data_IF_266573916525
#
_entry.id   IF_266573916525
#
_cell.length_a   1.000
_cell.length_b   1.000
_cell.length_c   1.000
_cell.angle_alpha   90.00
_cell.angle_beta   90.00
_cell.angle_gamma   90.00
#
_symmetry.space_group_name_H-M   'P 1'
#
loop_
_entity.id
_entity.type
_entity.pdbx_description
1 polymer ?
#
# COMPACT_ATOMS: atom_id res chain seq x y z
N UNK A 1 -3.03 0.17 -20.00
CA UNK A 1 -4.79 0.34 -18.99
C UNK A 1 -4.25 -0.60 -18.04
N UNK A 2 -5.02 -0.16 -16.90
CA UNK A 2 -5.01 -0.74 -16.03
C UNK A 2 -5.87 -2.49 -16.17
N UNK A 3 -5.34 -3.33 -15.21
CA UNK A 3 -6.19 -4.62 -15.31
C UNK A 3 -6.73 -4.59 -14.46
N UNK A 4 -7.30 -4.08 -13.21
CA UNK A 4 -7.82 -3.38 -12.09
C UNK A 4 -7.31 -2.48 -11.55
N UNK A 5 -8.47 -1.61 -11.62
CA UNK A 5 -8.30 0.28 -11.00
C UNK A 5 -9.46 -0.02 -9.29
N UNK A 6 -8.94 0.26 -8.72
CA UNK A 6 -9.32 1.20 -7.32
C UNK A 6 -8.91 1.86 -6.45
N UNK A 7 -10.10 2.42 -6.04
CA UNK A 7 -10.15 3.64 -5.29
C UNK A 7 -10.98 3.59 -4.21
N UNK A 8 -10.11 4.34 -2.50
CA UNK A 8 -10.31 4.26 -1.78
C UNK A 8 -12.09 5.24 -1.75
N UNK A 9 -12.77 5.03 -0.56
CA UNK A 9 -14.07 5.50 -0.56
C UNK A 9 -14.48 7.17 -0.26
N UNK A 10 -12.73 7.76 0.51
CA UNK A 10 -12.72 8.84 0.58
C UNK A 10 -12.11 9.63 -0.70
N UNK A 11 -11.70 8.55 -1.95
CA UNK A 11 -11.25 9.27 -3.32
C UNK A 11 -10.01 9.44 -3.06
N UNK A 12 -9.22 9.42 -1.47
CA UNK A 12 -7.85 9.66 -1.50
C UNK A 12 -6.42 8.83 -2.28
N UNK A 13 -6.42 7.60 -2.18
CA UNK A 13 -5.78 6.56 -2.92
C UNK A 13 -6.77 6.11 -3.68
N UNK A 14 -5.64 5.30 -5.07
CA UNK A 14 -6.08 4.50 -5.87
C UNK A 14 -4.83 3.26 -5.94
N UNK A 15 -5.37 2.19 -5.89
CA UNK A 15 -4.47 1.24 -6.43
C UNK A 15 -4.87 0.92 -7.70
N UNK A 16 -3.49 0.32 -8.43
CA UNK A 16 -3.48 0.07 -9.90
C UNK A 16 -3.12 -0.91 -10.15
N UNK A 17 -3.60 -2.21 -10.71
CA UNK A 17 -3.23 -3.84 -11.14
C UNK A 17 -2.66 -3.62 -12.73
N UNK A 18 -1.92 -3.54 -12.77
CA UNK A 18 -1.09 -3.76 -14.09
C UNK A 18 -0.39 -4.89 -14.61
N UNK A 19 -0.36 -5.37 -15.57
CA UNK A 19 0.27 -6.61 -15.94
C UNK A 19 0.84 -6.26 -17.36
N UNK A 20 2.00 -5.41 -17.87
CA UNK A 20 2.56 -5.08 -18.83
C UNK A 20 3.33 -6.69 -18.92
N UNK A 21 3.51 -6.77 -20.07
CA UNK A 21 4.43 -8.18 -21.11
C UNK A 21 4.59 -9.73 -19.66
N UNK A 22 3.12 -9.32 -19.12
CA UNK A 22 3.10 -10.76 -18.20
C UNK A 22 3.71 -10.56 -16.58
N UNK A 23 4.24 -9.25 -16.63
CA UNK A 23 4.54 -9.08 -14.89
C UNK A 23 3.77 -8.65 -14.29
N UNK A 24 2.67 -9.12 -13.35
CA UNK A 24 1.73 -8.36 -12.36
C UNK A 24 2.75 -7.27 -11.92
N UNK A 25 1.80 -6.66 -11.37
CA UNK A 25 2.51 -5.04 -10.31
C UNK A 25 1.33 -4.13 -9.60
N UNK A 26 1.14 -4.18 -8.86
CA UNK A 26 0.33 -3.69 -8.30
C UNK A 26 0.88 -2.29 -7.33
N UNK A 27 0.49 -1.19 -7.23
CA UNK A 27 1.16 -0.18 -6.68
C UNK A 27 0.24 1.04 -6.49
N UNK A 28 0.54 1.64 -5.58
CA UNK A 28 -0.55 3.09 -5.61
C UNK A 28 0.09 4.09 -6.75
N UNK A 29 -1.19 5.04 -7.70
CA UNK A 29 -1.15 5.68 -8.60
C UNK A 29 -0.29 6.99 -7.35
N UNK A 30 0.57 7.32 -8.45
CA UNK A 30 1.43 8.83 -7.72
C UNK A 30 2.54 8.29 -6.84
N UNK A 31 2.68 7.37 -6.13
CA UNK A 31 3.65 6.72 -5.60
C UNK A 31 4.75 5.78 -5.97
N UNK A 32 5.58 5.83 -5.57
CA UNK A 32 6.93 4.71 -6.42
C UNK A 32 6.87 3.45 -5.61
N UNK A 33 5.84 3.23 -4.11
CA UNK A 33 5.90 1.86 -3.57
C UNK A 33 4.83 0.71 -4.39
N UNK A 34 5.12 -0.45 -4.78
CA UNK A 34 4.63 -0.94 -5.66
C UNK A 34 5.29 -2.50 -5.10
N UNK A 35 4.60 -3.72 -5.26
CA UNK A 35 4.41 -5.23 -5.21
C UNK A 35 4.73 -6.03 -6.41
N UNK A 36 4.87 -7.05 -6.87
CA UNK A 36 5.06 -7.66 -7.54
C UNK A 36 3.62 -8.97 -7.49
N UNK A 37 3.01 -9.46 -8.66
CA UNK A 37 2.62 -10.92 -8.37
C UNK A 37 2.98 -12.02 -8.25
N UNK A 38 3.98 -12.46 -8.53
CA UNK A 38 5.34 -13.34 -8.08
C UNK A 38 5.66 -13.05 -6.71
N UNK A 39 6.07 -12.41 -6.10
CA UNK A 39 6.29 -12.05 -4.36
C UNK A 39 5.05 -12.58 -3.86
N UNK A 40 3.99 -11.74 -4.18
CA UNK A 40 2.32 -12.04 -3.47
C UNK A 40 2.45 -13.70 -3.34
N UNK A 41 3.00 -14.20 -4.78
CA UNK A 41 2.54 -16.06 -4.82
C UNK A 41 3.02 -16.57 -4.23
N UNK A 42 4.81 -16.44 -3.73
CA UNK A 42 5.42 -16.78 -3.10
C UNK A 42 5.54 -16.67 -1.68
N UNK A 43 4.73 -15.54 -1.38
CA UNK A 43 4.30 -15.32 0.31
C UNK A 43 3.06 -16.23 0.61
N UNK A 44 2.22 -16.04 -0.19
CA UNK A 44 1.27 -16.73 -0.21
C UNK A 44 1.32 -18.01 -0.28
N UNK A 45 1.80 -18.64 -1.06
CA UNK A 45 1.80 -20.05 -1.62
C UNK A 45 1.04 -20.48 -2.80
N UNK A 46 0.70 -19.42 -3.44
CA UNK A 46 -0.42 -19.40 -4.49
C UNK A 46 -0.30 -19.14 -5.78
N UNK A 47 -0.74 -19.58 -6.91
CA UNK A 47 -0.45 -18.69 -7.90
C UNK A 47 -0.44 -17.17 -7.89
N UNK A 48 -0.11 -16.21 -9.02
CA UNK A 48 -0.07 -14.54 -8.98
C UNK A 48 -1.53 -14.61 -8.93
N UNK A 49 -2.46 -15.30 -9.84
CA UNK A 49 -3.64 -14.40 -9.86
C UNK A 49 -4.49 -14.64 -8.79
N UNK A 50 -4.33 -15.77 -8.08
CA UNK A 50 -5.05 -15.98 -6.34
C UNK A 50 -4.55 -14.58 -5.44
N UNK A 51 -3.47 -15.13 -5.34
CA UNK A 51 -2.21 -13.86 -4.56
C UNK A 51 -2.93 -12.73 -4.63
N UNK A 52 -3.07 -11.83 -6.02
CA UNK A 52 -3.21 -10.34 -6.36
C UNK A 52 -4.61 -10.59 -5.66
N UNK A 53 -5.66 -11.56 -6.14
CA UNK A 53 -6.93 -10.92 -5.65
C UNK A 53 -7.29 -11.35 -4.18
N UNK A 54 -6.83 -11.74 -3.61
CA UNK A 54 -6.82 -12.22 -1.99
C UNK A 54 -5.75 -10.50 -0.96
N UNK A 55 -4.51 -10.38 -1.91
CA UNK A 55 -3.75 -8.72 -1.33
C UNK A 55 -4.97 -7.95 -1.88
N UNK A 56 -5.86 -7.80 -2.94
CA UNK A 56 -6.50 -6.89 -3.16
C UNK A 56 -7.72 -6.38 -2.10
N UNK A 57 -8.63 -8.17 -1.90
CA UNK A 57 -9.48 -8.14 -1.28
C UNK A 57 -9.04 -7.34 0.39
N UNK A 58 -7.71 -8.15 1.05
CA UNK A 58 -7.51 -8.02 2.53
C UNK A 58 -7.22 -6.11 2.17
N UNK A 59 -6.76 -6.03 1.05
CA UNK A 59 -6.63 -4.02 0.98
C UNK A 59 -8.07 -3.62 1.20
N UNK A 60 -8.68 -3.56 0.43
CA UNK A 60 -10.07 -3.02 0.41
C UNK A 60 -11.30 -3.48 1.62
N UNK A 61 -11.13 -4.12 1.88
CA UNK A 61 -12.13 -4.68 3.06
C UNK A 61 -11.13 -4.39 4.56
N UNK A 62 -9.95 -3.83 4.36
CA UNK A 62 -9.37 -2.79 5.72
C UNK A 62 -8.63 -3.63 6.41
N UNK A 63 -8.12 -5.35 5.97
CA UNK A 63 -7.48 -5.90 6.87
C UNK A 63 -5.84 -5.72 6.91
N UNK A 64 -5.62 -4.95 5.78
CA UNK A 64 -3.98 -3.94 5.84
C UNK A 64 -3.77 -2.78 5.99
N UNK A 65 -3.02 -2.77 6.87
CA UNK A 65 -2.65 -1.17 7.05
C UNK A 65 -1.54 -0.23 6.13
N UNK A 66 -2.44 0.78 5.55
CA UNK A 66 -1.83 1.72 4.67
C UNK A 66 -0.70 2.75 5.43
N UNK A 67 0.21 2.96 5.38
CA UNK A 67 1.59 3.50 6.28
C UNK A 67 1.61 4.85 4.76
N UNK A 68 1.34 6.12 5.52
CA UNK A 68 1.51 7.27 4.60
C UNK A 68 2.40 8.01 5.20
N UNK A 69 3.62 8.53 4.87
CA UNK A 69 4.93 9.23 4.70
C UNK A 69 4.39 10.65 4.22
N UNK A 70 4.54 12.04 5.32
CA UNK A 70 4.22 13.20 5.08
C UNK A 70 5.34 14.35 5.00
N UNK A 71 5.75 14.42 4.27
CA UNK A 71 6.70 15.94 3.99
C UNK A 71 6.06 17.40 4.14
N UNK A 72 6.64 17.75 5.57
CA UNK A 72 5.55 19.49 5.40
C UNK A 72 4.57 19.12 4.94
N UNK A 73 3.93 17.87 5.66
CA UNK A 73 2.21 18.08 6.20
C UNK A 73 1.80 17.25 4.16
N UNK A 74 2.60 17.05 2.95
CA UNK A 74 2.47 16.60 2.34
C UNK A 74 2.71 14.85 2.08
N UNK A 75 1.48 14.64 1.17
CA UNK A 75 1.74 12.56 1.40
C UNK A 75 3.32 12.70 0.05
N UNK A 76 3.93 12.01 0.67
CA UNK A 76 5.17 11.60 -0.25
C UNK A 76 5.31 10.69 -0.42
N UNK A 77 5.24 9.12 -0.05
CA UNK A 77 4.99 8.27 -0.13
C UNK A 77 3.87 7.16 0.76
N UNK A 78 3.07 6.07 0.05
CA UNK A 78 2.44 5.61 0.48
C UNK A 78 2.43 3.97 0.36
N UNK A 79 2.23 3.31 1.35
CA UNK A 79 2.79 1.61 1.37
C UNK A 79 2.04 0.84 2.02
N UNK A 80 1.72 -0.17 1.91
CA UNK A 80 0.87 -1.03 2.79
C UNK A 80 2.09 -1.75 3.73
N UNK A 81 1.77 -1.80 4.48
CA UNK A 81 2.65 -2.08 6.12
C UNK A 81 2.16 -3.31 7.08
N UNK A 82 3.19 -4.77 7.13
CA UNK A 82 2.39 -5.53 8.30
C UNK A 82 3.08 -4.82 9.65
N UNK A 83 4.06 -4.30 9.31
CA UNK A 83 4.71 -3.73 11.14
C UNK A 83 4.35 -2.32 11.05
N UNK A 84 3.22 -1.40 11.05
CA UNK A 84 2.86 0.34 11.37
C UNK A 84 4.12 0.83 12.49
N UNK A 85 4.06 -0.35 13.63
CA UNK A 85 5.28 0.32 14.91
C UNK A 85 6.77 0.09 14.74
N UNK A 86 7.25 -0.36 13.57
CA UNK A 86 8.57 -0.33 13.62
C UNK A 86 8.77 0.80 11.98
N UNK A 87 7.74 1.23 11.09
CA UNK A 87 7.54 2.07 9.96
C UNK A 87 7.99 3.58 11.22
N UNK A 88 6.72 3.72 11.83
CA UNK A 88 6.92 4.83 12.74
C UNK A 88 8.38 4.81 13.71
N UNK A 89 8.71 4.47 13.80
CA UNK A 89 10.31 3.81 14.86
C UNK A 89 11.06 4.29 14.10
N UNK A 90 11.42 3.78 13.17
CA UNK A 90 12.54 4.06 11.79
C UNK A 90 11.98 5.69 11.38
N UNK A 91 10.98 6.13 10.73
CA UNK A 91 10.71 7.24 11.12
C UNK A 91 11.49 8.31 11.28
N UNK A 92 10.50 8.33 12.65
CA UNK A 92 10.98 9.26 14.50
C UNK A 92 12.89 8.80 14.41
N UNK A 93 13.29 7.70 14.17
CA UNK A 93 14.99 7.83 14.31
C UNK A 93 15.96 8.26 12.96
N UNK A 94 15.41 7.99 11.63
CA UNK A 94 16.23 8.13 10.83
C UNK A 94 15.64 9.01 9.99
N UNK A 95 14.31 9.40 9.93
CA UNK A 95 13.69 10.58 9.36
C UNK A 95 13.82 12.13 9.45
N UNK A 96 13.67 13.45 8.62
CA UNK A 96 13.92 14.33 8.97
C UNK A 96 13.51 14.95 9.25
N UNK A 97 13.20 15.79 10.24
CA UNK A 97 12.25 16.66 11.60
C UNK A 97 10.87 16.61 10.93
N UNK A 98 10.52 17.30 9.85
CA UNK A 98 9.52 17.45 8.95
C UNK A 98 8.87 16.52 8.44
N UNK A 99 9.23 14.95 8.35
CA UNK A 99 8.81 13.79 8.18
C UNK A 99 7.33 13.78 9.64
N UNK A 100 6.60 13.07 8.88
CA UNK A 100 5.53 12.54 9.72
C UNK A 100 4.92 11.18 9.23
N UNK A 101 4.50 10.18 10.26
CA UNK A 101 3.38 8.95 9.68
C UNK A 101 2.47 9.33 10.14
N UNK A 102 1.08 8.67 8.82
CA UNK A 102 -0.02 8.93 9.22
C UNK A 102 -0.45 7.18 8.99
N UNK A 103 -1.16 6.16 9.39
CA UNK A 103 -1.73 5.25 9.04
C UNK A 103 -3.42 4.81 8.84
N UNK A 104 -3.54 3.93 8.05
CA UNK A 104 -4.98 4.17 7.82
C UNK A 104 -5.87 2.98 7.35
N UNK A 105 -6.82 2.59 6.98
CA UNK A 105 -6.80 1.36 6.40
C UNK A 105 -7.68 2.25 4.81
N UNK A 106 -8.03 1.18 4.24
CA UNK A 106 -8.58 1.74 2.99
C UNK A 106 -9.59 2.38 2.94
N UNK A 107 -10.33 2.80 3.96
CA UNK A 107 -11.72 3.24 4.55
C UNK A 107 -11.58 4.30 4.37
N UNK A 108 -10.31 4.69 4.83
CA UNK A 108 -10.33 5.87 5.04
C UNK A 108 -9.82 6.16 7.12
N UNK A 109 -10.29 5.08 7.83
CA UNK A 109 -9.76 5.48 9.11
C UNK A 109 -8.73 5.50 9.72
N UNK A 110 -8.23 5.76 10.63
CA UNK A 110 -6.98 6.20 11.40
C UNK A 110 -6.86 5.09 11.76
N UNK A 111 -5.22 4.29 11.86
CA UNK A 111 -4.97 3.23 12.38
C UNK A 111 -3.93 3.81 13.83
N UNK A 112 -4.23 3.90 15.26
CA UNK A 112 -3.10 3.78 16.04
C UNK A 112 -2.19 3.18 16.00
N UNK A 113 -1.14 3.45 16.47
CA UNK A 113 0.30 3.26 16.70
C UNK A 113 1.00 3.26 17.88
#
# INVERSE_FOLDING_TARGET
MPVGEYVSPDGQLRLLVICPDGDWTLGFDGFPWHTHGSILASLSGKDEEPAIADFVADLTSGKSVIAMKLINGAVAEVWVTDDPADDLADSQKYGPVDETMEFRRWDGSAVKV
#
